data_IF_800449540235
#
_entry.id   IF_800449540235
#
_cell.length_a   1.000
_cell.length_b   1.000
_cell.length_c   1.000
_cell.angle_alpha   90.00
_cell.angle_beta   90.00
_cell.angle_gamma   90.00
#
_symmetry.space_group_name_H-M   'P 1'
#
loop_
_entity.id
_entity.type
_entity.pdbx_description
1 polymer ?
#
# COMPACT_ATOMS: atom_id res chain seq x y z
N UNK A 1 -5.69 -16.77 15.02
CA UNK A 1 -5.64 -15.89 16.11
C UNK A 1 -5.86 -14.42 14.77
N UNK A 2 -6.68 -13.24 15.28
CA UNK A 2 -7.35 -12.17 14.06
C UNK A 2 -5.77 -11.39 14.03
N UNK A 3 -5.39 -10.78 13.01
CA UNK A 3 -4.61 -9.92 12.98
C UNK A 3 -5.34 -8.55 13.53
N UNK A 4 -4.48 -7.24 14.21
CA UNK A 4 -5.47 -6.08 14.21
C UNK A 4 -4.60 -5.61 12.96
N UNK A 5 -5.32 -4.51 12.09
CA UNK A 5 -5.15 -4.05 11.19
C UNK A 5 -4.32 -2.73 11.61
N UNK A 6 -3.33 -2.36 10.99
CA UNK A 6 -2.79 -0.84 11.83
C UNK A 6 -3.73 0.58 11.73
N UNK A 7 -4.77 0.41 10.98
CA UNK A 7 -5.49 1.31 10.59
C UNK A 7 -6.76 1.56 11.25
N UNK A 8 -7.19 0.30 12.29
CA UNK A 8 -8.03 -0.04 12.50
C UNK A 8 -8.85 1.34 14.02
N UNK A 9 -7.77 1.64 14.58
CA UNK A 9 -8.07 2.98 15.67
C UNK A 9 -8.09 4.13 14.86
N UNK A 10 -8.06 4.18 13.87
CA UNK A 10 -7.57 5.51 12.89
C UNK A 10 -8.97 6.80 13.40
N UNK A 11 -8.61 7.97 13.67
CA UNK A 11 -9.83 8.93 13.67
C UNK A 11 -10.13 9.21 12.56
N UNK A 12 -11.43 9.50 11.77
CA UNK A 12 -12.19 9.97 10.51
C UNK A 12 -11.51 11.20 10.14
N UNK A 13 -11.18 11.74 10.87
CA UNK A 13 -10.49 13.18 10.78
C UNK A 13 -8.95 13.17 9.69
N UNK A 14 -8.43 11.96 10.16
CA UNK A 14 -7.44 11.13 9.55
C UNK A 14 -7.84 10.61 8.32
N UNK A 15 -8.78 10.65 8.25
CA UNK A 15 -9.09 9.49 7.33
C UNK A 15 -8.59 9.76 5.43
N UNK A 16 -9.09 10.51 5.26
CA UNK A 16 -8.57 10.98 3.69
C UNK A 16 -7.26 11.34 3.39
N UNK A 17 -6.69 12.11 4.56
CA UNK A 17 -5.00 12.01 4.46
C UNK A 17 -4.43 10.99 4.39
N UNK A 18 -4.56 9.22 5.56
CA UNK A 18 -3.97 8.31 5.55
C UNK A 18 -4.47 7.86 3.63
N UNK A 19 -5.61 7.89 3.30
CA UNK A 19 -5.70 7.30 2.48
C UNK A 19 -5.16 7.52 1.23
N UNK A 20 -5.02 9.15 1.17
CA UNK A 20 -4.09 9.80 0.29
C UNK A 20 -2.65 9.05 0.10
N UNK A 21 -2.06 9.14 1.06
CA UNK A 21 -0.65 8.34 1.30
C UNK A 21 -0.56 7.40 0.91
N UNK A 22 -1.45 6.53 1.12
CA UNK A 22 -1.67 4.78 1.16
C UNK A 22 -1.37 5.14 -0.45
N UNK A 23 -2.46 5.52 -1.42
CA UNK A 23 -2.85 5.60 -2.89
C UNK A 23 -1.23 6.26 -3.49
N UNK A 24 -0.62 7.26 -2.82
CA UNK A 24 0.67 7.73 -3.40
C UNK A 24 1.50 6.76 -3.27
N UNK A 25 1.28 5.84 -2.30
CA UNK A 25 2.73 5.06 -2.15
C UNK A 25 2.46 4.01 -3.41
N UNK A 26 1.34 3.51 -3.50
CA UNK A 26 1.16 2.31 -4.69
C UNK A 26 1.48 2.72 -5.97
N UNK A 27 0.79 4.40 -5.98
CA UNK A 27 1.38 4.80 -7.41
C UNK A 27 3.05 4.62 -7.64
N UNK A 28 4.14 4.89 -6.61
CA UNK A 28 5.27 5.19 -6.55
C UNK A 28 5.90 3.92 -6.89
N UNK A 29 5.02 2.59 -5.53
CA UNK A 29 6.03 1.72 -5.94
C UNK A 29 5.44 1.17 -8.07
N UNK A 30 4.39 1.24 -8.05
CA UNK A 30 4.15 1.10 -9.62
C UNK A 30 5.08 1.11 -10.31
N UNK A 31 5.59 2.79 -10.35
CA UNK A 31 6.24 3.84 -11.38
C UNK A 31 7.55 3.21 -11.20
N UNK A 32 7.95 2.77 -10.03
CA UNK A 32 9.53 1.85 -9.77
C UNK A 32 9.60 0.48 -10.55
N UNK A 33 8.55 -0.15 -10.28
CA UNK A 33 8.45 -1.18 -11.28
C UNK A 33 8.59 -0.94 -12.82
N UNK A 34 7.93 -0.44 -12.83
CA UNK A 34 8.20 0.16 -14.58
C UNK A 34 9.03 0.93 -14.93
N UNK A 35 9.50 1.62 -13.96
CA UNK A 35 11.20 2.04 -14.61
C UNK A 35 11.94 1.23 -14.22
N UNK A 36 12.32 0.11 -14.17
CA UNK A 36 13.28 -1.01 -13.37
C UNK A 36 12.50 -1.79 -13.82
N UNK A 37 11.73 -2.43 -15.23
CA UNK A 37 11.12 -3.12 -16.05
C UNK A 37 12.05 -4.70 -16.22
N UNK A 38 13.29 -4.49 -16.75
CA UNK A 38 14.60 -4.94 -17.06
C UNK A 38 15.16 -5.36 -16.13
N UNK A 39 15.10 -4.96 -14.62
CA UNK A 39 15.74 -5.24 -13.54
C UNK A 39 15.27 -6.93 -12.93
N UNK A 40 16.38 -7.83 -12.81
CA UNK A 40 16.12 -8.89 -12.20
C UNK A 40 14.78 -8.90 -11.13
N UNK A 41 13.85 -10.56 -11.21
CA UNK A 41 12.59 -10.11 -10.71
C UNK A 41 13.33 -10.28 -8.83
N UNK A 42 14.37 -10.91 -8.60
CA UNK A 42 14.44 -11.02 -6.97
C UNK A 42 15.02 -9.65 -6.50
N UNK A 43 15.55 -8.50 -7.51
CA UNK A 43 15.71 -7.06 -7.12
C UNK A 43 14.61 -6.50 -6.96
N UNK A 44 12.99 -6.79 -7.32
CA UNK A 44 12.38 -6.26 -7.63
C UNK A 44 10.88 -6.72 -6.61
N UNK A 45 11.82 -8.37 -5.73
CA UNK A 45 10.73 -8.98 -5.07
C UNK A 45 9.84 -7.95 -3.59
N UNK A 46 11.06 -7.35 -3.00
CA UNK A 46 10.77 -6.16 -1.93
C UNK A 46 10.07 -5.50 -2.33
N UNK A 47 9.95 -4.66 -3.07
CA UNK A 47 8.77 -3.61 -4.28
C UNK A 47 7.08 -4.14 -4.16
N UNK A 48 7.34 -5.84 -5.02
CA UNK A 48 5.98 -5.86 -5.26
C UNK A 48 5.45 -6.65 -3.59
N UNK A 49 6.50 -6.92 -2.74
CA UNK A 49 5.82 -7.21 -1.30
C UNK A 49 5.28 -5.98 -0.92
N UNK A 50 5.89 -4.77 -0.73
CA UNK A 50 5.21 -3.73 -0.36
C UNK A 50 4.40 -3.17 -1.16
N UNK A 51 4.02 -3.66 -2.32
CA UNK A 51 3.09 -2.85 -3.08
C UNK A 51 2.01 -3.63 -2.96
N UNK A 52 1.83 -4.65 -2.64
CA UNK A 52 0.68 -5.93 -2.56
C UNK A 52 0.18 -5.53 -1.11
N UNK A 53 1.38 -5.19 -0.12
CA UNK A 53 0.74 -4.93 1.39
C UNK A 53 -0.18 -3.59 1.00
N UNK A 54 0.43 -2.26 0.44
CA UNK A 54 -0.18 -1.13 0.51
C UNK A 54 -1.36 -1.10 -0.30
N UNK A 55 -1.49 -2.39 -1.09
CA UNK A 55 -2.56 -2.33 -2.15
C UNK A 55 -4.00 -2.87 -0.90
N UNK A 56 -3.27 -3.86 -0.38
CA UNK A 56 -4.21 -4.76 1.14
C UNK A 56 -4.78 -3.06 1.61
N UNK A 57 -3.73 -2.18 2.41
CA UNK A 57 -4.04 -1.38 3.26
C UNK A 57 -5.34 -0.65 2.75
N UNK A 58 -4.97 -0.37 1.05
CA UNK A 58 -6.14 0.21 0.52
C UNK A 58 -7.53 -0.04 0.56
N UNK A 59 -7.72 -1.23 0.15
CA UNK A 59 -8.62 -2.06 0.46
C UNK A 59 -9.19 -2.02 1.64
N UNK A 60 -8.64 -2.16 2.74
CA UNK A 60 -9.31 -1.80 4.15
C UNK A 60 -10.07 -0.88 4.72
N UNK A 61 -9.24 -0.07 3.83
CA UNK A 61 -9.99 1.65 4.22
C UNK A 61 -11.38 1.96 3.46
N UNK A 62 -11.18 1.21 2.21
CA UNK A 62 -12.27 1.25 1.53
C UNK A 62 -13.52 0.70 1.88
N UNK A 63 -13.11 -0.56 2.75
CA UNK A 63 -14.20 -1.53 2.74
C UNK A 63 -14.40 -0.80 4.41
N UNK A 64 -13.75 -0.18 5.40
CA UNK A 64 -14.47 0.52 6.41
C UNK A 64 -14.87 1.57 5.97
N UNK A 65 -15.17 2.19 5.14
CA UNK A 65 -15.47 3.98 5.10
C UNK A 65 -17.02 3.86 4.88
#
# INVERSE_FOLDING_TARGET
MRQENKYEKLPNSMYPKVRQQVTDRIATFEKVIEDHATAQKEALKVIYDQLEEAKNDLKYLDEVN
#
